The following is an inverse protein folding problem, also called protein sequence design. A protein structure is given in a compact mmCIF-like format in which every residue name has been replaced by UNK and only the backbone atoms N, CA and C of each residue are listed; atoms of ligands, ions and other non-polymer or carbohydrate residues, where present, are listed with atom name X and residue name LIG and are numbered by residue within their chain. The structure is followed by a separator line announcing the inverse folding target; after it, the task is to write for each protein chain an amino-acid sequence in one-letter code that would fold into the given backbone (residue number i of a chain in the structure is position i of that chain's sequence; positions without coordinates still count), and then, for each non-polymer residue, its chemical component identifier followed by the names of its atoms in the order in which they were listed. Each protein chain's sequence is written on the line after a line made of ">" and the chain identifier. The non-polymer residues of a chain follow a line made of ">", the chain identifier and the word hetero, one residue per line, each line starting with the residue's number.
data_IF_753637626561
#
_entry.id   IF_753637626561
#
_cell.length_a   1.000
_cell.length_b   1.000
_cell.length_c   1.000
_cell.angle_alpha   90.00
_cell.angle_beta   90.00
_cell.angle_gamma   90.00
#
_symmetry.space_group_name_H-M   'P 1'
#
loop_
_entity.id
_entity.type
_entity.pdbx_description
1 polymer ?
#
# COMPACT_ATOMS: atom_id res chain seq x y z
N UNK A 1 23.96 8.47 2.44
CA UNK A 1 23.52 8.39 3.69
C UNK A 1 22.60 8.92 3.90
N UNK A 2 21.23 8.37 4.41
CA UNK A 2 20.14 8.70 4.86
C UNK A 2 19.96 8.87 6.44
N UNK A 3 19.62 9.74 6.80
CA UNK A 3 18.80 9.97 8.50
C UNK A 3 17.78 9.34 8.72
N UNK A 4 16.97 9.40 9.74
CA UNK A 4 15.56 8.86 9.69
C UNK A 4 15.19 9.73 11.56
N UNK A 5 14.19 10.46 11.40
CA UNK A 5 13.53 10.51 13.04
C UNK A 5 11.45 10.25 12.63
N UNK A 6 12.45 9.03 13.71
CA UNK A 6 10.56 8.40 13.53
C UNK A 6 10.04 8.52 14.84
N UNK A 7 8.39 8.42 14.47
CA UNK A 7 7.43 8.14 16.36
C UNK A 7 6.51 7.58 16.21
N UNK A 8 6.32 6.81 16.62
CA UNK A 8 4.63 5.50 17.22
C UNK A 8 4.37 6.02 18.28
N UNK A 9 2.86 5.27 18.06
CA UNK A 9 1.76 5.46 19.00
C UNK A 9 0.91 4.58 18.94
N UNK A 10 0.82 3.71 20.08
CA UNK A 10 -0.45 2.50 20.43
C UNK A 10 -1.03 3.44 21.35
N UNK A 11 -2.36 3.19 21.25
CA UNK A 11 -3.45 3.48 21.60
C UNK A 11 -5.07 2.51 21.83
N UNK A 12 -5.14 2.44 23.24
CA UNK A 12 -6.58 1.31 23.63
C UNK A 12 -7.78 2.49 23.97
N UNK A 13 -8.74 2.81 23.20
CA UNK A 13 -9.87 3.78 23.41
C UNK A 13 -10.96 2.85 23.51
N UNK A 14 -11.65 2.18 24.83
CA UNK A 14 -12.50 1.40 24.34
C UNK A 14 -12.39 0.37 23.78
N UNK A 15 -13.20 -0.38 22.97
CA UNK A 15 -12.84 -2.11 22.04
C UNK A 15 -12.62 -0.96 20.55
N UNK A 16 -11.30 -0.41 20.92
CA UNK A 16 -10.48 0.20 19.78
C UNK A 16 -9.18 0.03 19.81
N UNK A 17 -8.48 -0.10 18.91
CA UNK A 17 -6.68 -0.17 18.60
C UNK A 17 -6.54 0.55 17.64
N UNK A 18 -5.60 1.77 18.00
CA UNK A 18 -5.48 2.62 17.49
C UNK A 18 -3.72 3.09 17.07
N UNK A 19 -3.05 2.66 16.21
CA UNK A 19 -1.93 2.70 16.18
C UNK A 19 -1.40 4.35 15.17
N UNK A 20 -0.14 4.60 15.34
CA UNK A 20 0.14 6.03 14.32
C UNK A 20 1.39 5.92 14.34
N UNK A 21 2.09 5.88 13.23
CA UNK A 21 3.35 5.78 12.74
C UNK A 21 3.54 6.77 12.02
N UNK A 22 4.83 7.90 11.85
CA UNK A 22 5.04 9.03 10.89
C UNK A 22 6.72 8.81 11.05
N UNK A 23 7.36 8.85 10.29
CA UNK A 23 8.99 9.25 9.80
C UNK A 23 9.13 10.34 8.93
N UNK A 24 10.11 11.37 9.42
CA UNK A 24 10.77 12.39 9.11
C UNK A 24 12.25 11.25 8.10
N UNK A 25 12.43 11.95 6.87
CA UNK A 25 13.70 10.91 6.01
C UNK A 25 14.23 12.23 5.01
N UNK A 26 15.65 11.85 5.65
CA UNK A 26 16.47 13.19 4.65
C UNK A 26 17.66 12.18 4.51
N UNK A 27 17.74 12.60 3.08
CA UNK A 27 18.79 11.37 2.18
C UNK A 27 19.56 12.63 1.69
N UNK A 28 21.33 12.15 1.81
CA UNK A 28 22.32 12.98 0.87
C UNK A 28 22.67 11.73 0.19
N UNK A 29 23.36 12.21 -1.27
CA UNK A 29 23.88 11.46 -2.04
C UNK A 29 24.67 12.44 -3.21
N UNK A 30 26.39 11.86 -2.93
CA UNK A 30 27.05 12.37 -3.22
C UNK A 30 27.87 11.44 -4.70
N UNK A 31 26.98 10.58 -4.73
CA UNK A 31 27.43 9.77 -6.00
C UNK A 31 26.41 10.20 -7.22
N UNK A 32 27.44 10.68 -8.20
CA UNK A 32 27.23 10.63 -9.83
C UNK A 32 26.90 8.97 -10.07
N UNK A 33 25.42 9.24 -10.31
CA UNK A 33 24.95 8.22 -11.99
C UNK A 33 24.86 8.52 -13.03
N UNK A 34 24.91 7.74 -14.02
CA UNK A 34 25.37 7.82 -15.11
C UNK A 34 24.13 9.20 -15.93
N UNK A 35 23.21 9.54 -15.19
CA UNK A 35 22.21 10.57 -16.14
C UNK A 35 21.37 11.24 -15.02
N UNK A 36 21.90 11.00 -13.54
CA UNK A 36 21.27 11.32 -12.54
C UNK A 36 21.68 12.02 -11.59
N UNK A 37 21.85 12.92 -10.86
CA UNK A 37 22.51 13.60 -9.97
C UNK A 37 21.52 13.84 -8.31
N UNK A 38 21.17 13.26 -7.72
CA UNK A 38 20.50 13.04 -6.45
C UNK A 38 21.84 13.66 -5.91
N UNK A 39 21.06 15.47 -4.84
CA UNK A 39 21.87 15.69 -4.15
C UNK A 39 21.16 15.73 -2.43
N UNK A 40 20.20 15.85 -2.44
CA UNK A 40 19.79 15.63 -0.81
C UNK A 40 18.25 15.56 -1.20
N UNK A 41 17.30 14.83 -0.20
CA UNK A 41 15.95 14.63 -0.48
C UNK A 41 15.69 14.51 0.90
N UNK A 42 14.34 15.23 1.25
CA UNK A 42 13.30 14.97 2.42
C UNK A 42 11.98 14.60 1.93
N UNK A 43 11.77 13.94 2.91
CA UNK A 43 10.11 13.43 2.78
C UNK A 43 9.64 12.63 4.19
N UNK A 44 8.29 13.07 4.17
CA UNK A 44 7.66 12.42 5.74
C UNK A 44 6.95 11.32 4.93
N UNK A 45 6.67 10.37 5.82
CA UNK A 45 6.02 8.80 5.67
C UNK A 45 5.10 8.74 6.45
N UNK A 46 4.18 8.28 6.42
CA UNK A 46 2.73 8.26 7.76
C UNK A 46 2.16 6.89 7.71
N UNK A 47 1.81 6.41 8.68
CA UNK A 47 0.35 5.00 8.66
C UNK A 47 0.10 5.28 10.15
N UNK A 48 -1.66 5.35 9.96
CA UNK A 48 -2.81 5.35 10.72
C UNK A 48 -3.53 4.28 10.75
N UNK A 49 -4.01 3.57 11.71
CA UNK A 49 -4.64 1.99 11.60
C UNK A 49 -5.54 2.36 13.19
N UNK A 50 -6.58 1.87 12.75
CA UNK A 50 -7.56 1.35 13.93
C UNK A 50 -8.27 0.07 13.47
N UNK A 51 -8.15 -0.80 14.38
CA UNK A 51 -8.44 -1.85 14.32
C UNK A 51 -10.28 -2.13 15.90
N UNK A 52 -10.93 -2.59 15.43
CA UNK A 52 -12.33 -2.92 16.21
C UNK A 52 -12.57 -4.59 16.31
N UNK A 53 -12.96 -4.95 16.99
CA UNK A 53 -13.64 -6.30 17.56
C UNK A 53 -14.95 -6.54 18.07
N UNK A 54 -15.55 -7.19 17.37
CA UNK A 54 -16.98 -7.23 17.69
C UNK A 54 -16.92 -8.56 18.71
N UNK A 55 -17.87 -8.74 19.41
CA UNK A 55 -18.11 -10.22 20.65
C UNK A 55 -18.45 -11.10 19.82
N UNK A 56 -18.98 -11.05 18.37
CA UNK A 56 -18.64 -12.08 17.69
C UNK A 56 -17.49 -12.79 16.76
N UNK A 57 -16.19 -12.12 17.30
CA UNK A 57 -15.19 -12.26 16.70
C UNK A 57 -14.84 -11.68 15.47
N UNK A 58 -15.63 -10.90 14.95
CA UNK A 58 -15.36 -9.99 13.46
C UNK A 58 -14.53 -8.93 14.00
N UNK A 59 -13.57 -8.85 13.31
CA UNK A 59 -12.54 -7.91 12.93
C UNK A 59 -12.55 -7.30 11.95
N UNK A 60 -12.52 -5.57 12.14
CA UNK A 60 -12.42 -4.50 11.11
C UNK A 60 -11.20 -3.71 11.69
N UNK A 61 -10.31 -3.74 10.35
CA UNK A 61 -9.18 -2.77 10.17
C UNK A 61 -9.35 -1.85 9.21
N UNK A 62 -9.14 -0.62 9.37
CA UNK A 62 -8.99 0.37 8.76
C UNK A 62 -7.26 0.93 9.00
N UNK A 63 -6.63 0.97 7.71
CA UNK A 63 -5.65 1.81 7.79
C UNK A 63 -5.42 2.87 6.36
N UNK A 64 -4.81 4.41 7.15
CA UNK A 64 -4.59 5.15 5.90
C UNK A 64 -2.33 5.53 6.16
N UNK A 65 -2.53 5.09 4.80
CA UNK A 65 -1.08 5.11 4.82
C UNK A 65 -0.97 6.63 3.76
N UNK A 66 0.39 6.89 3.70
CA UNK A 66 0.92 8.12 2.94
C UNK A 66 2.14 8.52 3.04
N UNK A 67 2.58 9.13 2.18
CA UNK A 67 4.26 9.54 2.05
C UNK A 67 3.90 10.88 1.30
N UNK A 68 4.66 12.30 1.77
CA UNK A 68 4.83 13.52 1.25
C UNK A 68 6.31 14.11 0.86
N UNK A 69 6.86 14.28 -0.23
CA UNK A 69 7.83 14.69 -0.49
C UNK A 69 7.76 16.13 -0.23
N UNK A 70 9.00 16.89 0.60
CA UNK A 70 9.16 18.28 1.23
C UNK A 70 10.00 18.90 0.31
N UNK A 71 10.91 18.05 0.12
CA UNK A 71 12.38 18.83 -1.54
C UNK A 71 13.22 17.45 -1.28
N UNK A 72 13.28 18.42 -3.08
CA UNK A 72 14.26 17.38 -3.57
C UNK A 72 15.55 18.60 -4.69
N UNK A 73 16.51 18.04 -4.06
CA UNK A 73 17.64 18.60 -5.05
C UNK A 73 18.29 17.43 -5.89
N UNK A 74 18.42 18.03 -7.12
CA UNK A 74 18.94 17.02 -7.82
C UNK A 74 19.16 17.42 -9.38
N UNK A 75 20.04 16.93 -10.29
CA UNK A 75 20.37 17.43 -11.83
C UNK A 75 20.19 16.24 -12.23
N UNK A 76 19.07 16.56 -13.44
CA UNK A 76 18.94 15.14 -14.80
C UNK A 76 19.78 15.54 -15.72
N UNK A 77 21.03 14.67 -16.00
CA UNK A 77 21.52 14.60 -17.49
C UNK A 77 20.67 14.19 -18.71
N UNK A 78 20.76 15.49 -19.75
CA UNK A 78 19.76 14.61 -20.50
C UNK A 78 20.65 15.34 -21.71
N UNK A 79 20.19 15.00 -23.27
CA UNK A 79 21.09 15.55 -24.12
C UNK A 79 20.07 15.87 -25.67
N UNK A 80 20.52 16.97 -26.33
CA UNK A 80 19.83 17.41 -26.78
C UNK A 80 19.91 16.56 -28.15
N UNK A 81 19.01 16.83 -29.63
CA UNK A 81 18.80 15.98 -30.79
C UNK A 81 20.55 16.09 -31.09
N UNK A 82 21.21 17.19 -30.66
CA UNK A 82 22.71 16.77 -31.00
C UNK A 82 23.50 16.49 -30.62
N UNK A 83 23.48 15.76 -29.48
CA UNK A 83 24.39 15.06 -28.42
C UNK A 83 25.26 15.93 -27.36
N UNK A 84 24.50 17.07 -27.19
CA UNK A 84 24.78 18.35 -26.12
C UNK A 84 24.23 17.93 -24.87
N UNK A 85 25.11 17.53 -23.91
CA UNK A 85 24.37 17.02 -22.76
C UNK A 85 23.93 18.71 -22.27
N UNK A 86 22.38 18.56 -21.58
CA UNK A 86 21.65 19.38 -20.76
C UNK A 86 21.42 19.28 -19.81
N UNK A 87 21.46 20.08 -19.22
CA UNK A 87 20.97 19.97 -17.12
C UNK A 87 19.60 20.19 -16.95
N UNK A 88 19.17 19.57 -16.33
CA UNK A 88 17.58 20.41 -15.62
C UNK A 88 17.62 19.86 -14.33
N UNK A 89 17.29 20.96 -13.17
CA UNK A 89 16.55 20.22 -11.98
C UNK A 89 15.97 19.10 -11.67
N UNK A 90 15.83 18.33 -10.92
CA UNK A 90 15.40 16.96 -10.86
C UNK A 90 13.98 18.04 -9.95
N UNK A 91 12.99 17.27 -10.53
CA UNK A 91 11.45 17.88 -10.03
C UNK A 91 11.06 16.97 -9.22
N UNK A 92 9.93 16.76 -8.38
CA UNK A 92 9.84 15.94 -7.01
C UNK A 92 9.25 14.90 -7.62
N UNK A 93 8.43 14.63 -8.91
CA UNK A 93 7.60 13.24 -9.57
C UNK A 93 8.68 12.27 -9.91
N UNK A 94 9.63 12.82 -10.09
CA UNK A 94 11.10 12.14 -10.48
C UNK A 94 12.22 11.53 -9.08
N UNK A 95 11.49 11.56 -8.03
CA UNK A 95 11.84 11.31 -6.94
C UNK A 95 11.29 10.32 -6.73
N UNK A 96 11.50 8.70 -5.94
CA UNK A 96 10.84 7.94 -5.31
C UNK A 96 11.32 7.82 -3.63
N UNK A 97 10.62 8.01 -3.26
CA UNK A 97 10.87 7.61 -1.52
C UNK A 97 11.27 6.13 -1.61
N UNK A 98 12.77 6.13 -0.81
CA UNK A 98 13.20 4.99 -1.10
C UNK A 98 12.86 3.70 0.01
N UNK A 99 13.18 2.69 -0.23
CA UNK A 99 12.36 1.37 0.54
C UNK A 99 12.23 1.11 1.27
N UNK A 100 11.40 2.12 2.47
CA UNK A 100 11.21 1.88 3.81
C UNK A 100 9.40 1.12 3.57
N UNK A 101 8.55 1.75 2.73
CA UNK A 101 7.39 1.18 2.71
C UNK A 101 7.39 0.80 1.20
N UNK A 102 6.67 -0.60 0.80
CA UNK A 102 5.84 -1.29 -0.46
C UNK A 102 5.36 -0.16 -1.02
N UNK A 103 4.00 0.51 -0.13
CA UNK A 103 3.23 0.92 -0.48
C UNK A 103 3.29 2.35 -1.07
N UNK A 104 4.63 3.04 -0.85
CA UNK A 104 4.78 4.25 -1.59
C UNK A 104 5.13 4.56 -3.05
N UNK A 105 5.61 3.11 -3.43
CA UNK A 105 5.85 2.77 -4.59
C UNK A 105 4.47 2.87 -5.75
N UNK A 106 3.41 3.08 -5.25
CA UNK A 106 2.09 2.67 -6.00
C UNK A 106 1.36 4.09 -5.62
N UNK A 107 1.45 4.43 -4.26
CA UNK A 107 0.56 5.37 -4.06
C UNK A 107 0.76 6.61 -3.02
N UNK A 108 0.68 7.86 -3.28
CA UNK A 108 0.87 8.89 -2.38
C UNK A 108 -0.03 9.55 -1.02
N UNK A 109 -1.42 8.86 -1.24
CA UNK A 109 -2.13 8.67 0.12
C UNK A 109 -2.95 7.38 -0.89
N UNK A 110 -3.05 6.39 0.16
CA UNK A 110 -3.52 4.83 -0.14
C UNK A 110 -4.41 5.06 1.84
N UNK A 111 -5.73 4.30 1.62
CA UNK A 111 -6.58 4.01 2.45
C UNK A 111 -6.82 2.46 1.96
N UNK A 112 -6.87 1.61 3.28
CA UNK A 112 -6.71 -0.06 3.30
C UNK A 112 -8.04 -0.37 4.42
N UNK A 113 -9.33 -1.08 4.14
CA UNK A 113 -10.39 -1.31 4.90
C UNK A 113 -10.11 -3.15 4.81
N UNK A 114 -10.47 -3.92 5.69
CA UNK A 114 -10.49 -5.13 6.05
C UNK A 114 -11.26 -5.54 6.88
N UNK A 115 -12.00 -6.51 6.82
CA UNK A 115 -12.88 -7.34 7.61
C UNK A 115 -12.14 -8.74 7.31
N UNK A 116 -12.57 -9.52 8.62
CA UNK A 116 -12.57 -11.12 8.92
C UNK A 116 -13.49 -11.54 10.53
N UNK A 117 -13.81 -12.88 9.43
CA UNK A 117 -14.44 -13.65 10.98
C UNK A 117 -14.88 -14.79 10.74
N UNK A 118 -15.08 -15.42 12.01
CA UNK A 118 -15.30 -16.82 12.14
C UNK A 118 -17.08 -17.59 12.17
N UNK A 119 -17.53 -17.66 11.79
CA UNK A 119 -18.30 -18.26 12.17
C UNK A 119 -18.87 -20.25 12.10
N UNK A 120 -20.40 -20.27 13.52
CA UNK A 120 -20.06 -21.70 13.04
C UNK A 120 -19.12 -22.63 13.92
N UNK A 121 -18.24 -22.44 14.48
CA UNK A 121 -17.35 -22.78 15.59
C UNK A 121 -15.95 -23.03 14.67
N UNK A 122 -16.24 -21.98 13.96
CA UNK A 122 -15.02 -21.90 13.03
C UNK A 122 -15.13 -22.68 11.53
N UNK A 123 -16.06 -22.94 11.25
CA UNK A 123 -16.53 -23.82 9.92
C UNK A 123 -16.69 -22.92 8.92
N UNK A 124 -16.48 -21.68 9.09
CA UNK A 124 -17.30 -20.62 8.28
C UNK A 124 -15.84 -19.47 8.68
N UNK A 125 -15.36 -19.57 7.54
CA UNK A 125 -14.34 -17.95 7.87
C UNK A 125 -14.67 -17.16 6.68
N UNK A 126 -14.99 -15.88 7.03
CA UNK A 126 -15.19 -14.79 6.05
C UNK A 126 -14.04 -13.92 6.02
N UNK A 127 -13.40 -13.56 4.54
CA UNK A 127 -12.59 -12.05 4.57
C UNK A 127 -12.90 -11.23 3.27
N UNK A 128 -12.64 -10.61 3.81
CA UNK A 128 -12.64 -9.14 2.93
C UNK A 128 -12.14 -7.70 2.77
N UNK A 129 -11.07 -7.69 2.24
CA UNK A 129 -10.28 -6.17 1.92
C UNK A 129 -10.38 -5.33 1.04
N UNK A 130 -10.49 -4.18 0.85
CA UNK A 130 -10.20 -2.89 -0.08
C UNK A 130 -9.03 -2.35 -0.54
N UNK A 131 -8.27 -1.92 -1.03
CA UNK A 131 -7.44 -1.02 -1.18
C UNK A 131 -7.96 0.08 -2.01
N UNK A 132 -8.05 1.30 -1.65
CA UNK A 132 -8.09 2.62 -2.15
C UNK A 132 -6.82 3.55 -2.26
N UNK A 133 -6.30 3.90 -4.09
CA UNK A 133 -5.35 5.11 -4.08
C UNK A 133 -6.60 6.24 -3.74
N UNK A 134 -5.92 7.40 -3.27
CA UNK A 134 -6.97 8.51 -2.76
C UNK A 134 -6.72 9.50 -3.88
N UNK A 135 -5.25 9.88 -3.73
CA UNK A 135 -4.56 10.43 -5.31
C UNK A 135 -5.60 10.19 -6.66
N UNK A 136 -5.41 8.67 -7.27
CA UNK A 136 -5.73 8.54 -8.56
C UNK A 136 -7.33 7.75 -8.84
N UNK A 137 -8.23 7.88 -7.76
CA UNK A 137 -9.57 7.68 -7.51
C UNK A 137 -9.55 5.96 -8.55
N UNK A 138 -8.87 5.37 -7.78
CA UNK A 138 -8.27 3.99 -7.87
C UNK A 138 -8.58 3.31 -7.09
N UNK A 139 -8.83 1.84 -6.89
CA UNK A 139 -9.45 1.05 -6.28
C UNK A 139 -9.44 -1.12 -6.17
N UNK A 140 -8.78 -1.45 -5.62
CA UNK A 140 -8.99 -2.78 -5.44
C UNK A 140 -10.00 -3.28 -4.46
N UNK A 141 -11.00 -4.26 -4.82
CA UNK A 141 -11.84 -5.08 -3.57
C UNK A 141 -11.05 -6.66 -3.83
N UNK A 142 -10.93 -7.33 -3.10
CA UNK A 142 -10.11 -8.49 -2.73
C UNK A 142 -11.84 -9.18 -1.37
N UNK A 143 -12.21 -10.34 -2.00
CA UNK A 143 -12.79 -11.18 -0.76
C UNK A 143 -12.50 -12.60 -0.58
N UNK A 144 -13.08 -13.55 0.75
CA UNK A 144 -13.38 -14.80 0.50
C UNK A 144 -13.86 -15.17 1.81
N UNK A 145 -14.88 -16.75 0.93
CA UNK A 145 -15.38 -17.28 2.31
C UNK A 145 -15.30 -18.40 1.87
N UNK A 146 -14.23 -18.97 3.16
CA UNK A 146 -13.81 -20.41 3.40
C UNK A 146 -15.10 -21.31 4.44
N UNK A 147 -15.56 -22.71 3.73
CA UNK A 147 -16.62 -23.23 4.35
C UNK A 147 -15.65 -24.98 4.71
N UNK A 148 -15.70 -25.10 5.91
CA UNK A 148 -15.26 -26.74 6.36
C UNK A 148 -16.58 -27.73 6.62
N UNK A 149 -17.33 -27.72 6.54
CA UNK A 149 -18.77 -28.22 6.70
C UNK A 149 -18.18 -29.75 7.44
N UNK A 150 -17.41 -30.27 7.14
CA UNK A 150 -17.05 -31.83 7.91
C UNK A 150 -15.27 -31.67 7.43
N UNK A 151 -14.61 -32.30 8.58
CA UNK A 151 -13.73 -32.90 8.95
C UNK A 151 -12.24 -33.41 7.61
N UNK A 152 -11.61 -32.74 7.04
CA UNK A 152 -10.64 -32.80 6.42
C UNK A 152 -11.17 -32.28 4.59
N UNK A 153 -12.25 -31.61 4.56
CA UNK A 153 -13.31 -30.38 3.63
C UNK A 153 -12.78 -29.10 3.66
N UNK A 154 -12.15 -28.36 2.45
CA UNK A 154 -12.26 -26.90 1.97
C UNK A 154 -13.28 -26.96 1.10
N UNK A 155 -14.37 -26.09 1.40
CA UNK A 155 -14.61 -24.96 0.01
C UNK A 155 -14.35 -23.28 0.40
N UNK A 156 -14.03 -23.04 -0.94
CA UNK A 156 -13.46 -21.55 -1.13
C UNK A 156 -14.22 -20.80 -1.89
N UNK A 157 -14.65 -19.70 -2.05
CA UNK A 157 -15.28 -18.87 -2.59
C UNK A 157 -14.17 -17.66 -2.15
N UNK A 158 -13.65 -16.95 -3.55
CA UNK A 158 -12.84 -15.83 -3.27
C UNK A 158 -12.95 -14.49 -4.93
N UNK A 159 -13.09 -13.78 -4.66
CA UNK A 159 -13.18 -12.27 -5.83
C UNK A 159 -11.87 -11.74 -5.42
N UNK A 160 -11.96 -11.10 -6.46
CA UNK A 160 -10.59 -9.89 -6.62
C UNK A 160 -11.16 -9.22 -7.91
N UNK A 161 -11.43 -8.17 -7.63
CA UNK A 161 -11.60 -6.66 -8.95
C UNK A 161 -11.14 -5.59 -8.45
N UNK A 162 -10.18 -5.09 -9.99
CA UNK A 162 -9.80 -3.91 -9.82
C UNK A 162 -11.13 -2.96 -10.33
N UNK A 163 -10.76 -1.65 -9.89
CA UNK A 163 -11.10 -0.17 -10.48
C UNK A 163 -10.42 0.63 -10.75
N UNK A 164 -10.48 1.64 -11.76
CA UNK A 164 -9.96 2.60 -12.32
C UNK A 164 -10.08 3.90 -13.33
N UNK A 165 -9.68 4.85 -13.38
CA UNK A 165 -10.06 5.23 -15.08
C UNK A 165 -9.04 4.72 -15.69
N UNK A 166 -9.09 5.40 -17.01
CA UNK A 166 -8.13 5.32 -18.37
C UNK A 166 -6.90 5.97 -17.79
N UNK A 167 -5.63 5.16 -17.88
CA UNK A 167 -4.55 5.48 -17.37
C UNK A 167 -4.11 5.45 -16.18
N UNK A 168 -4.85 4.75 -15.30
CA UNK A 168 -4.28 4.32 -13.84
C UNK A 168 -4.00 3.06 -13.71
N UNK A 169 -3.05 2.74 -12.72
CA UNK A 169 -2.62 1.60 -12.72
C UNK A 169 -3.48 0.44 -12.46
N UNK A 170 -4.12 0.43 -11.85
CA UNK A 170 -5.43 -0.72 -11.16
C UNK A 170 -6.17 -0.58 -12.21
N UNK A 171 -6.76 0.52 -13.56
CA UNK A 171 -7.18 -0.12 -14.45
C UNK A 171 -6.50 -0.82 -15.69
N UNK A 172 -5.24 -0.77 -15.55
CA UNK A 172 -4.51 -2.14 -16.44
C UNK A 172 -4.39 -3.11 -15.78
N UNK A 173 -4.78 -3.25 -14.76
CA UNK A 173 -4.99 -4.65 -13.90
C UNK A 173 -6.46 -5.16 -13.89
N UNK A 174 -7.66 -4.29 -14.42
CA UNK A 174 -8.94 -4.77 -14.65
C UNK A 174 -8.29 -6.23 -15.15
N UNK A 175 -8.09 -6.77 -16.00
CA UNK A 175 -8.09 -8.04 -16.75
C UNK A 175 -7.63 -9.32 -15.86
N UNK A 176 -6.80 -8.80 -14.70
CA UNK A 176 -6.97 -10.04 -13.94
C UNK A 176 -7.89 -9.95 -12.88
N UNK A 177 -9.04 -9.20 -12.45
CA UNK A 177 -10.21 -9.45 -12.12
C UNK A 177 -10.72 -10.72 -12.42
N UNK A 178 -10.96 -11.38 -11.28
CA UNK A 178 -11.77 -13.01 -11.40
C UNK A 178 -12.45 -13.65 -10.04
N UNK A 179 -13.14 -14.48 -10.22
CA UNK A 179 -13.88 -14.73 -9.33
C UNK A 179 -13.09 -16.54 -9.27
N UNK A 180 -12.52 -16.89 -8.35
CA UNK A 180 -12.18 -18.72 -7.98
C UNK A 180 -13.20 -19.28 -7.38
N UNK A 181 -13.32 -20.43 -7.55
CA UNK A 181 -13.87 -21.63 -6.63
C UNK A 181 -13.11 -22.76 -6.46
N UNK A 182 -12.80 -23.00 -5.16
CA UNK A 182 -11.48 -24.17 -4.43
C UNK A 182 -12.49 -25.49 -4.32
N UNK A 183 -12.35 -26.39 -4.13
CA UNK A 183 -12.42 -27.69 -3.23
C UNK A 183 -11.28 -28.12 -2.78
N UNK A 184 -10.90 -28.31 -1.45
CA UNK A 184 -9.47 -28.89 -0.95
C UNK A 184 -10.19 -30.58 -0.49
N UNK A 185 -9.52 -30.84 -0.21
CA UNK A 185 -9.59 -32.26 0.59
C UNK A 185 -7.92 -32.16 0.98
N UNK A 186 -7.75 -32.82 2.85
CA UNK A 186 -6.85 -32.77 3.11
C UNK A 186 -6.73 -34.47 3.81
N UNK A 187 -5.82 -35.67 4.13
CA UNK A 187 -5.77 -36.44 4.18
C UNK A 187 -4.16 -36.53 5.19
#
# INVERSE_FOLDING_TARGET
>A
NTSVLGFDLVSFIGDFTNRFEIGYFSTENDTESDMKTLNDASYIQFAGQVEYSTENDIMFTLQIIGSEILEVNGTNYNFDPFGIPTETPMIEDEFQPGMGTPFAMFTDLGMMLSVAGNYWDNAVEIRGNTFSDLKDNQSMLGGGISYSPIENWDLELSITHFFGEEGTHFKEMEEFSHIRLGLGYHF
#
